data_IF_564566619317
#
_entry.id   IF_564566619317
#
_cell.length_a   1.000
_cell.length_b   1.000
_cell.length_c   1.000
_cell.angle_alpha   90.00
_cell.angle_beta   90.00
_cell.angle_gamma   90.00
#
_symmetry.space_group_name_H-M   'P 1'
#
loop_
_entity.id
_entity.type
_entity.pdbx_description
1 polymer ?
#
# COMPACT_ATOMS: atom_id res chain seq x y z
N UNK A 1 31.57 31.49 -14.74
CA UNK A 1 31.34 30.94 -16.18
C UNK A 1 30.16 31.27 -16.08
N UNK A 2 29.26 32.45 -16.71
CA UNK A 2 27.48 33.03 -16.32
C UNK A 2 27.50 32.06 -17.40
N UNK A 3 26.64 30.86 -17.56
CA UNK A 3 25.31 30.18 -18.39
C UNK A 3 24.14 30.82 -18.31
N UNK A 4 23.43 31.31 -19.30
CA UNK A 4 22.19 32.38 -19.44
C UNK A 4 21.33 30.87 -18.78
N UNK A 5 20.56 31.23 -18.04
CA UNK A 5 18.99 30.13 -17.75
C UNK A 5 18.21 30.50 -18.86
N UNK A 6 17.69 29.28 -19.72
CA UNK A 6 16.54 29.62 -20.16
C UNK A 6 15.26 28.95 -19.71
N UNK A 7 15.30 28.18 -18.85
CA UNK A 7 14.08 27.74 -18.13
C UNK A 7 15.10 27.59 -16.77
N UNK A 8 14.13 27.30 -15.72
CA UNK A 8 14.53 27.27 -13.98
C UNK A 8 12.85 26.01 -13.64
N UNK A 9 12.90 25.24 -13.29
CA UNK A 9 11.79 24.22 -13.18
C UNK A 9 11.87 23.19 -11.57
N UNK A 10 11.14 22.56 -11.17
CA UNK A 10 11.47 21.31 -9.92
C UNK A 10 11.06 19.88 -10.76
N UNK A 11 11.68 18.92 -10.02
CA UNK A 11 11.40 17.92 -10.41
C UNK A 11 9.80 17.46 -10.57
N UNK A 12 9.02 17.24 -11.06
CA UNK A 12 7.88 16.84 -10.80
C UNK A 12 7.11 15.06 -10.52
N UNK A 13 6.23 15.14 -10.79
CA UNK A 13 5.66 13.50 -10.30
C UNK A 13 6.71 12.51 -11.28
N UNK A 14 7.29 11.37 -9.98
CA UNK A 14 7.67 9.72 -10.24
C UNK A 14 6.74 9.34 -11.33
N UNK A 15 7.60 8.39 -12.47
CA UNK A 15 6.56 7.20 -13.29
C UNK A 15 7.93 6.26 -14.02
N UNK A 16 7.03 4.91 -13.89
CA UNK A 16 7.71 4.04 -13.77
C UNK A 16 7.26 2.84 -14.61
N UNK A 17 7.35 2.20 -15.16
CA UNK A 17 7.03 0.97 -16.53
C UNK A 17 7.91 -0.47 -15.59
N UNK A 18 7.66 -1.17 -14.66
CA UNK A 18 8.38 -2.45 -14.34
C UNK A 18 8.15 -3.37 -14.62
N UNK A 19 6.86 -3.57 -15.57
CA UNK A 19 6.87 -4.36 -16.01
C UNK A 19 5.35 -4.39 -17.49
N UNK A 20 5.82 -4.87 -18.08
CA UNK A 20 4.84 -4.76 -19.98
C UNK A 20 4.12 -6.26 -19.90
N UNK A 21 3.12 -6.72 -20.96
CA UNK A 21 2.57 -7.74 -21.15
C UNK A 21 0.79 -7.46 -20.79
N UNK A 22 0.25 -9.40 -21.16
CA UNK A 22 -1.20 -9.33 -20.59
C UNK A 22 -1.41 -9.53 -19.59
N UNK A 23 -1.97 -9.18 -18.65
CA UNK A 23 -2.21 -9.87 -17.20
C UNK A 23 -3.93 -10.06 -16.91
N UNK A 24 -4.32 -11.19 -16.81
CA UNK A 24 -5.53 -11.39 -16.53
C UNK A 24 -6.04 -12.58 -15.43
N UNK A 25 -7.30 -12.16 -14.80
CA UNK A 25 -7.54 -13.09 -13.53
C UNK A 25 -7.89 -14.30 -14.26
N UNK A 26 -7.99 -14.78 -15.28
CA UNK A 26 -8.02 -15.86 -15.78
C UNK A 26 -6.63 -16.44 -16.45
N UNK A 27 -5.61 -16.05 -16.24
CA UNK A 27 -3.97 -16.63 -16.71
C UNK A 27 -3.04 -16.51 -15.35
N UNK A 28 -2.56 -17.49 -15.06
CA UNK A 28 -1.98 -17.76 -14.09
C UNK A 28 -0.69 -17.07 -14.00
N UNK A 29 -0.25 -16.21 -12.98
CA UNK A 29 0.92 -15.50 -12.92
C UNK A 29 2.30 -16.02 -11.83
N UNK A 30 2.97 -16.02 -12.02
CA UNK A 30 4.21 -16.49 -11.34
C UNK A 30 4.37 -15.28 -10.05
N UNK A 31 4.53 -15.93 -8.74
CA UNK A 31 4.74 -14.89 -7.98
C UNK A 31 6.04 -15.20 -6.59
N UNK A 32 6.73 -14.26 -6.53
CA UNK A 32 7.84 -14.55 -5.66
C UNK A 32 7.83 -14.01 -3.92
N UNK A 33 7.53 -14.27 -3.41
CA UNK A 33 7.06 -13.47 -2.17
C UNK A 33 8.10 -13.43 -1.25
N UNK A 34 8.43 -12.30 -0.60
CA UNK A 34 9.11 -12.09 0.01
C UNK A 34 8.64 -12.15 2.02
N UNK A 35 9.06 -13.49 2.39
CA UNK A 35 9.10 -13.95 3.40
C UNK A 35 9.08 -13.06 4.52
N UNK A 36 10.13 -12.06 4.64
CA UNK A 36 10.28 -10.92 5.72
C UNK A 36 9.27 -10.19 5.63
N UNK A 37 9.01 -9.84 4.58
CA UNK A 37 7.98 -8.79 4.38
C UNK A 37 6.20 -9.11 4.91
N UNK A 38 6.00 -10.60 4.54
CA UNK A 38 5.07 -10.94 5.20
C UNK A 38 5.03 -11.18 6.54
N UNK A 39 5.93 -11.38 7.56
CA UNK A 39 6.15 -11.54 8.66
C UNK A 39 6.21 -10.26 9.41
N UNK A 40 6.77 -8.79 8.70
CA UNK A 40 6.63 -7.64 9.35
C UNK A 40 4.93 -7.50 9.01
N UNK A 41 4.02 -7.75 8.12
CA UNK A 41 3.04 -7.51 8.06
C UNK A 41 2.02 -8.43 9.29
N UNK A 42 2.34 -9.42 9.58
CA UNK A 42 1.50 -10.41 10.25
C UNK A 42 1.93 -9.26 12.11
N UNK A 43 3.13 -9.30 12.37
CA UNK A 43 3.57 -8.22 13.38
C UNK A 43 2.91 -7.09 13.68
N UNK A 44 2.28 -6.92 12.72
CA UNK A 44 1.62 -5.05 12.54
C UNK A 44 0.39 -5.43 12.22
N UNK A 45 -0.51 -6.71 12.20
CA UNK A 45 -1.38 -6.92 11.78
C UNK A 45 -2.51 -6.14 12.74
N UNK A 46 -2.04 -6.16 14.35
CA UNK A 46 -3.00 -5.73 15.44
C UNK A 46 -2.97 -4.51 15.62
N UNK A 47 -2.28 -3.87 14.90
CA UNK A 47 -1.75 -2.25 14.98
C UNK A 47 -2.98 -1.81 13.11
N UNK A 48 -2.46 -2.67 12.64
CA UNK A 48 -3.30 -1.64 11.30
C UNK A 48 -5.01 -2.07 11.25
N UNK A 49 -5.27 -2.94 11.82
CA UNK A 49 -6.58 -3.51 12.35
C UNK A 49 -7.05 -2.39 12.98
N UNK A 50 -6.59 -1.89 14.52
CA UNK A 50 -7.26 -0.61 15.24
C UNK A 50 -7.09 0.61 14.41
N UNK A 51 -6.13 0.40 13.80
CA UNK A 51 -5.88 2.15 12.73
C UNK A 51 -7.11 2.09 11.69
N UNK A 52 -7.54 0.76 11.00
CA UNK A 52 -8.06 0.91 10.15
C UNK A 52 -10.06 1.10 10.44
N UNK A 53 -9.95 0.47 12.17
CA UNK A 53 -11.39 0.65 12.40
C UNK A 53 -11.60 1.90 13.01
N UNK A 54 -10.85 2.35 14.00
CA UNK A 54 -10.60 3.37 14.23
C UNK A 54 -10.39 5.03 13.39
N UNK A 55 -9.77 5.18 12.66
CA UNK A 55 -9.31 6.04 12.03
C UNK A 55 -9.91 6.30 10.80
N UNK A 56 -9.79 5.04 10.02
CA UNK A 56 -10.47 5.25 8.56
C UNK A 56 -11.78 4.57 8.68
N UNK A 57 -12.39 3.72 9.59
CA UNK A 57 -13.46 3.72 9.92
C UNK A 57 -14.32 4.49 10.58
N UNK A 58 -14.03 5.12 11.64
CA UNK A 58 -14.47 6.36 12.61
C UNK A 58 -15.27 5.45 13.45
N UNK A 59 -14.93 4.11 14.03
CA UNK A 59 -15.74 3.25 15.05
C UNK A 59 -14.91 3.24 16.13
N UNK A 60 -15.79 2.32 17.29
CA UNK A 60 -15.21 1.87 18.57
C UNK A 60 -14.48 0.92 18.13
N UNK A 61 -13.63 0.52 19.32
CA UNK A 61 -13.08 -1.21 19.10
C UNK A 61 -14.50 -1.94 19.86
N UNK A 62 -14.97 -1.47 21.00
CA UNK A 62 -15.85 -1.87 21.83
C UNK A 62 -17.52 -2.59 20.83
N UNK A 63 -17.68 -1.61 19.46
CA UNK A 63 -18.26 -1.95 18.85
C UNK A 63 -18.28 -2.76 17.99
N UNK A 64 -16.86 -3.90 17.52
CA UNK A 64 -16.91 -4.55 16.56
C UNK A 64 -16.96 -5.66 17.76
N UNK A 65 -17.77 -6.79 17.44
CA UNK A 65 -17.67 -8.21 17.32
C UNK A 65 -17.00 -9.41 16.57
N UNK A 66 -16.48 -8.98 16.04
CA UNK A 66 -15.83 -10.28 14.98
C UNK A 66 -14.37 -9.89 14.97
N UNK A 67 -13.79 -8.93 16.09
CA UNK A 67 -12.48 -8.76 15.78
C UNK A 67 -11.16 -9.84 15.59
N UNK A 68 -11.29 -10.37 16.71
CA UNK A 68 -10.28 -11.68 16.84
C UNK A 68 -10.87 -12.44 15.90
N UNK A 69 -11.58 -13.41 15.55
CA UNK A 69 -12.06 -13.99 13.89
C UNK A 69 -11.41 -13.40 12.99
N UNK A 70 -11.61 -12.18 12.20
CA UNK A 70 -11.10 -11.61 11.20
C UNK A 70 -9.66 -11.23 10.98
N UNK A 71 -9.06 -11.16 12.53
CA UNK A 71 -7.92 -10.78 12.33
C UNK A 71 -7.26 -12.43 12.78
N UNK A 72 -7.06 -13.42 13.19
CA UNK A 72 -7.26 -14.64 12.69
C UNK A 72 -7.11 -15.37 11.13
N UNK A 73 -8.39 -15.08 10.74
CA UNK A 73 -8.18 -15.26 9.33
C UNK A 73 -7.26 -14.74 8.52
N UNK A 74 -7.42 -13.25 8.64
CA UNK A 74 -6.09 -12.48 7.75
C UNK A 74 -4.82 -13.16 8.23
N UNK A 75 -4.40 -13.27 9.27
CA UNK A 75 -3.43 -14.12 9.76
C UNK A 75 -3.06 -15.22 9.11
N UNK A 76 -3.91 -16.02 9.16
CA UNK A 76 -3.80 -17.68 8.75
C UNK A 76 -3.42 -16.98 7.16
N UNK A 77 -3.64 -16.42 6.43
CA UNK A 77 -3.52 -16.19 4.94
C UNK A 77 -2.46 -15.78 4.85
N UNK A 78 -1.65 -14.58 5.48
CA UNK A 78 -0.46 -14.20 5.22
C UNK A 78 0.40 -15.22 6.07
N UNK A 79 0.22 -16.15 6.72
CA UNK A 79 1.47 -17.21 7.38
C UNK A 79 1.24 -18.68 6.15
N UNK A 80 0.42 -18.45 5.52
CA UNK A 80 0.40 -19.19 4.22
C UNK A 80 1.14 -18.91 2.79
N UNK A 81 1.05 -17.41 2.69
CA UNK A 81 2.03 -17.25 1.96
C UNK A 81 3.81 -16.40 2.12
N UNK A 82 3.94 -16.91 3.82
CA UNK A 82 5.10 -16.76 4.30
C UNK A 82 5.78 -18.00 3.94
N UNK A 83 5.01 -19.11 4.88
CA UNK A 83 5.40 -20.33 4.27
C UNK A 83 5.67 -21.10 2.74
N UNK A 84 4.65 -20.57 2.19
CA UNK A 84 4.95 -21.12 0.69
C UNK A 84 4.69 -19.91 -0.01
N UNK A 85 6.12 -19.05 -0.42
CA UNK A 85 6.56 -17.69 -1.18
C UNK A 85 6.40 -18.04 -2.60
N UNK A 86 7.02 -19.25 -3.23
CA UNK A 86 6.70 -19.43 -4.60
C UNK A 86 5.59 -19.87 -5.21
N UNK A 87 4.76 -19.13 -6.00
CA UNK A 87 3.12 -19.93 -6.28
C UNK A 87 3.59 -19.58 -7.63
N UNK A 88 2.19 -20.37 -8.20
CA UNK A 88 1.36 -20.11 -9.05
C UNK A 88 -0.21 -19.88 -9.59
N UNK A 89 -0.42 -18.93 -9.14
CA UNK A 89 -1.71 -19.00 -8.81
C UNK A 89 -2.19 -17.53 -9.61
N UNK A 90 -3.73 -17.58 -10.16
CA UNK A 90 -4.65 -16.51 -11.04
C UNK A 90 -4.38 -15.10 -9.91
N UNK A 91 -3.64 -14.14 -10.92
CA UNK A 91 -3.61 -12.65 -10.11
C UNK A 91 -4.87 -11.85 -9.96
N UNK A 92 -4.71 -11.12 -9.02
CA UNK A 92 -6.20 -10.22 -8.52
C UNK A 92 -5.37 -9.15 -9.07
N UNK A 93 -5.70 -8.04 -9.79
CA UNK A 93 -5.16 -6.21 -10.62
C UNK A 93 -5.93 -5.59 -9.60
N UNK A 94 -5.26 -5.18 -8.75
CA UNK A 94 -5.70 -4.08 -8.04
C UNK A 94 -4.97 -2.29 -8.70
N UNK A 95 -5.45 -1.13 -8.60
CA UNK A 95 -4.82 0.23 -8.38
C UNK A 95 -4.83 0.45 -7.54
N UNK A 96 -4.12 0.88 -6.75
CA UNK A 96 -4.12 2.11 -5.46
C UNK A 96 -3.53 3.56 -5.70
N UNK A 97 -4.73 3.94 -5.77
CA UNK A 97 -4.45 5.77 -5.90
C UNK A 97 -4.55 6.06 -4.21
N UNK A 98 -3.81 7.81 -4.23
CA UNK A 98 -3.81 8.64 -3.07
C UNK A 98 -5.15 9.11 -3.43
N UNK A 99 -5.91 9.60 -2.68
CA UNK A 99 -7.38 10.68 -3.15
C UNK A 99 -6.35 11.94 -2.50
N UNK A 100 -6.55 12.64 -3.38
CA UNK A 100 -5.90 14.43 -3.33
C UNK A 100 -4.86 14.23 -2.83
N UNK A 101 -3.92 13.54 -3.13
CA UNK A 101 -2.51 13.76 -2.67
C UNK A 101 -1.35 14.94 -2.16
N UNK A 102 -1.47 15.55 -3.47
CA UNK A 102 -0.34 17.28 -3.77
C UNK A 102 -1.73 18.09 -2.65
N UNK A 103 -2.85 18.24 -2.20
CA UNK A 103 -3.57 18.74 -1.19
C UNK A 103 -3.44 17.97 0.32
N UNK A 104 -3.38 16.88 0.14
CA UNK A 104 -3.29 16.82 1.71
C UNK A 104 -1.74 16.05 1.67
N UNK A 105 -0.94 16.57 1.14
CA UNK A 105 0.75 16.98 1.68
C UNK A 105 0.68 18.25 1.94
N UNK A 106 0.06 18.76 1.59
CA UNK A 106 0.02 20.18 1.66
C UNK A 106 -0.35 20.52 3.14
N UNK A 107 -1.49 19.97 3.23
CA UNK A 107 -2.37 19.93 4.49
C UNK A 107 -1.31 19.48 5.80
N UNK A 108 -0.98 18.76 5.55
CA UNK A 108 -0.04 17.35 6.62
C UNK A 108 0.86 17.85 7.15
N UNK A 109 1.85 18.95 6.04
CA UNK A 109 3.40 19.49 6.29
C UNK A 109 3.00 21.07 6.20
N UNK A 110 1.83 21.71 6.59
CA UNK A 110 1.80 23.07 6.58
C UNK A 110 2.26 23.64 5.30
N UNK A 111 2.70 23.07 3.89
CA UNK A 111 3.55 24.26 3.11
C UNK A 111 2.75 25.18 2.61
N UNK A 112 3.18 26.29 2.63
CA UNK A 112 2.51 27.38 2.42
C UNK A 112 3.73 28.26 2.12
N UNK A 113 3.40 29.15 0.68
CA UNK A 113 4.40 29.94 0.70
C UNK A 113 4.43 30.99 2.27
N UNK A 114 5.80 32.13 2.15
CA UNK A 114 5.82 32.76 3.31
C UNK A 114 5.23 33.91 2.55
N UNK A 115 4.02 34.95 3.20
CA UNK A 115 3.66 35.86 2.93
C UNK A 115 4.25 37.18 2.28
#
# INVERSE_FOLDING_TARGET
>A
QDRLLESETYIGGHVECLESGVFRSDIPTNFKLDTSAYQQLIDNLGRDLEYAITVEGKMRMDSISNYDEVKDEIKEKLEKLRDDPIREEGPLIYHLDVAAMYPNIILTNRLQPPA
#
